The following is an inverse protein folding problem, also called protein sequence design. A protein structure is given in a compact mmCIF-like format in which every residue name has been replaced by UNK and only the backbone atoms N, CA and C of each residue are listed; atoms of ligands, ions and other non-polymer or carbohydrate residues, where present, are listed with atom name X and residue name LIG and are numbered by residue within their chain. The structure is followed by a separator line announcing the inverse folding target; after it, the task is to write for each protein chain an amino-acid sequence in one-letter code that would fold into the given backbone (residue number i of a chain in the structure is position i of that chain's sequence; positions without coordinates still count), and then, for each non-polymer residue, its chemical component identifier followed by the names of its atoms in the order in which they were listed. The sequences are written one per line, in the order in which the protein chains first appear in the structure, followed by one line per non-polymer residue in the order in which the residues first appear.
data_IF_633878583140
#
_entry.id   IF_633878583140
#
_cell.length_a   1.000
_cell.length_b   1.000
_cell.length_c   1.000
_cell.angle_alpha   90.00
_cell.angle_beta   90.00
_cell.angle_gamma   90.00
#
_symmetry.space_group_name_H-M   'P 1'
#
loop_
_entity.id
_entity.type
_entity.pdbx_description
1 polymer ?
#
# COMPACT_ATOMS: atom_id res chain seq x y z
N UNK A 1 1.53 -29.81 -0.04
CA UNK A 1 2.55 -28.97 0.35
C UNK A 1 2.47 -28.19 -0.50
N UNK A 2 2.12 -27.44 -0.69
CA UNK A 2 1.32 -25.95 -1.55
C UNK A 2 2.50 -25.15 -1.23
N UNK A 3 3.92 -24.90 -2.72
CA UNK A 3 4.43 -24.01 -2.96
C UNK A 3 3.93 -22.39 -3.06
N UNK A 4 4.49 -21.60 -1.82
CA UNK A 4 4.01 -20.52 -1.78
C UNK A 4 4.70 -19.86 -2.35
N UNK A 5 4.45 -19.29 -4.11
CA UNK A 5 5.32 -18.69 -5.09
C UNK A 5 5.50 -17.03 -4.55
N UNK A 6 6.76 -16.59 -3.66
CA UNK A 6 6.75 -15.00 -3.64
C UNK A 6 6.61 -14.24 -4.85
N UNK A 7 5.95 -13.91 -5.12
CA UNK A 7 5.89 -13.19 -6.42
C UNK A 7 6.27 -11.31 -6.00
N UNK A 8 7.37 -11.04 -6.98
CA UNK A 8 8.22 -9.34 -6.59
C UNK A 8 7.46 -8.73 -7.93
N UNK A 9 6.62 -8.27 -7.81
CA UNK A 9 5.66 -7.28 -8.90
C UNK A 9 6.45 -6.16 -8.74
N UNK A 10 7.20 -5.69 -9.88
CA UNK A 10 7.57 -3.88 -9.72
C UNK A 10 6.12 -3.94 -10.75
N UNK A 11 5.41 -3.00 -10.01
CA UNK A 11 4.22 -2.43 -10.81
C UNK A 11 4.54 -0.37 -11.08
N UNK A 12 4.65 -0.20 -12.13
CA UNK A 12 4.30 1.16 -12.32
C UNK A 12 3.36 1.84 -12.27
N UNK A 13 3.23 2.60 -11.00
CA UNK A 13 2.03 2.85 -10.53
C UNK A 13 1.65 4.47 -11.12
N UNK A 14 0.13 4.03 -11.85
CA UNK A 14 -0.45 5.43 -12.34
C UNK A 14 -1.14 5.71 -11.35
N UNK A 15 -1.09 7.43 -11.70
CA UNK A 15 -2.18 8.15 -10.10
C UNK A 15 -3.71 9.00 -10.97
N UNK A 16 -4.61 8.18 -9.86
CA UNK A 16 -5.49 8.90 -9.92
C UNK A 16 -6.19 9.81 -8.79
N UNK A 17 -6.47 11.12 -9.62
CA UNK A 17 -7.18 12.12 -8.78
C UNK A 17 -8.50 12.30 -8.45
N UNK A 18 -9.31 11.33 -7.99
CA UNK A 18 -10.47 10.92 -7.46
C UNK A 18 -11.25 10.41 -6.22
N UNK A 19 -12.05 11.42 -5.74
CA UNK A 19 -12.51 10.87 -4.31
C UNK A 19 -11.74 10.70 -2.95
N UNK A 20 -12.06 11.34 -2.12
CA UNK A 20 -11.80 11.45 -0.36
C UNK A 20 -13.22 10.97 0.09
N UNK A 21 -13.82 10.16 -0.10
CA UNK A 21 -14.84 9.75 0.55
C UNK A 21 -14.27 8.78 1.75
N UNK A 22 -14.34 8.77 2.92
CA UNK A 22 -13.31 8.37 4.38
C UNK A 22 -13.68 6.77 3.77
N UNK A 23 -11.92 6.62 3.43
CA UNK A 23 -12.09 4.79 3.36
C UNK A 23 -11.52 4.17 4.64
N UNK A 24 -12.44 3.29 5.30
CA UNK A 24 -11.98 2.91 6.53
C UNK A 24 -10.92 1.66 6.16
N UNK A 25 -9.97 2.39 6.14
CA UNK A 25 -8.32 1.72 5.70
C UNK A 25 -7.81 0.87 6.82
N UNK A 26 -8.52 1.35 8.04
CA UNK A 26 -7.62 1.06 9.56
C UNK A 26 -7.72 0.29 9.89
N UNK A 27 -8.86 -0.90 9.50
CA UNK A 27 -9.59 -2.23 10.16
C UNK A 27 -8.67 -3.14 9.59
N UNK A 28 -8.08 -2.95 8.32
CA UNK A 28 -6.72 -4.29 7.74
C UNK A 28 -5.52 -3.47 7.49
N UNK A 29 -4.98 -2.88 8.98
CA UNK A 29 -3.23 -2.56 8.24
C UNK A 29 -2.78 -3.82 8.52
N UNK A 30 -1.82 -4.07 7.59
CA UNK A 30 -0.33 -5.28 7.25
C UNK A 30 0.39 -4.88 7.62
N UNK A 31 0.83 -3.71 6.89
CA UNK A 31 2.43 -3.13 6.79
C UNK A 31 2.07 -1.27 6.85
N UNK A 32 3.56 -0.99 7.58
CA UNK A 32 3.43 0.08 7.73
C UNK A 32 4.90 0.37 7.48
N UNK A 33 5.08 1.87 6.72
CA UNK A 33 6.74 2.86 6.68
C UNK A 33 6.37 4.17 6.93
N UNK A 34 7.15 4.53 7.66
CA UNK A 34 7.28 6.52 7.77
C UNK A 34 8.54 6.92 7.59
N UNK A 35 8.26 7.60 6.42
CA UNK A 35 9.62 8.32 5.90
C UNK A 35 9.23 10.08 5.48
N UNK A 36 9.08 10.06 4.67
CA UNK A 36 8.43 11.50 3.61
C UNK A 36 7.22 11.56 3.40
N UNK A 37 6.52 10.57 3.91
CA UNK A 37 5.00 10.38 4.11
C UNK A 37 4.66 9.49 4.71
N UNK A 38 3.36 9.02 4.95
CA UNK A 38 3.08 8.05 6.14
C UNK A 38 2.17 6.94 5.14
N UNK A 39 3.13 5.60 4.98
CA UNK A 39 2.29 4.81 4.07
C UNK A 39 2.01 3.80 4.78
N UNK A 40 0.97 3.34 4.49
CA UNK A 40 -0.36 2.39 4.79
C UNK A 40 0.13 1.18 4.09
N UNK A 41 -0.02 -0.70 4.09
CA UNK A 41 -0.29 -1.40 3.53
C UNK A 41 -1.38 -2.27 4.00
N UNK A 42 -2.55 -2.62 3.89
CA UNK A 42 -3.70 -3.35 3.80
C UNK A 42 -3.64 -5.13 3.41
N UNK A 43 -4.50 -5.56 4.38
CA UNK A 43 -4.65 -7.10 3.83
C UNK A 43 -5.30 -7.08 2.79
N UNK A 44 -5.79 -6.07 2.46
CA UNK A 44 -7.03 -6.16 0.52
C UNK A 44 -5.95 -5.27 -0.45
N UNK A 45 -4.69 -5.47 -0.05
CA UNK A 45 -3.55 -5.28 -0.72
C UNK A 45 -3.48 -3.61 -1.54
N UNK A 46 -4.28 -2.80 -0.88
CA UNK A 46 -3.89 -1.20 -1.17
C UNK A 46 -2.79 -0.67 0.05
N UNK A 47 -2.44 0.15 -0.92
CA UNK A 47 -1.22 1.12 0.17
C UNK A 47 -1.90 2.58 -0.15
N UNK A 48 -1.69 2.99 0.77
CA UNK A 48 -2.74 4.49 1.14
C UNK A 48 -1.47 4.94 1.53
N UNK A 49 -1.05 6.61 1.00
CA UNK A 49 -0.32 7.08 1.76
C UNK A 49 -0.99 8.05 1.68
N UNK A 50 -0.17 9.08 3.22
CA UNK A 50 -0.91 10.12 4.27
C UNK A 50 0.02 10.85 4.29
N UNK A 51 -0.51 12.42 4.23
CA UNK A 51 0.50 13.53 4.49
C UNK A 51 0.24 13.68 5.97
N UNK A 52 1.40 13.66 6.87
CA UNK A 52 1.45 13.73 8.45
C UNK A 52 1.11 15.25 8.29
N UNK A 53 1.92 15.84 7.78
CA UNK A 53 1.68 17.76 8.05
C UNK A 53 -0.07 17.92 7.56
N UNK A 54 -0.79 17.33 7.06
CA UNK A 54 -2.30 17.68 6.72
C UNK A 54 -2.98 16.65 7.99
N UNK A 55 -3.12 16.66 9.50
CA UNK A 55 -3.51 15.60 10.07
C UNK A 55 -3.30 14.33 9.63
N UNK A 56 -2.68 13.56 8.72
CA UNK A 56 -2.63 12.31 7.80
C UNK A 56 -3.64 11.92 7.45
N UNK A 57 -3.73 12.88 6.54
CA UNK A 57 -5.18 13.23 5.85
C UNK A 57 -4.69 12.11 4.51
N UNK A 58 -5.45 11.18 4.01
CA UNK A 58 -5.42 10.24 2.65
C UNK A 58 -5.13 11.20 1.57
N UNK A 59 -3.68 11.17 1.05
CA UNK A 59 -3.15 12.23 -0.25
C UNK A 59 -3.31 11.34 -1.21
N UNK A 60 -3.03 9.67 -1.19
CA UNK A 60 -3.15 8.94 -2.21
C UNK A 60 -3.79 7.53 -1.66
N UNK A 61 -4.25 6.46 -2.69
CA UNK A 61 -3.78 5.16 -2.65
C UNK A 61 -3.92 4.42 -4.11
N UNK A 62 -3.42 3.19 -3.67
CA UNK A 62 -3.22 2.44 -5.26
C UNK A 62 -3.09 0.89 -4.58
N UNK A 63 -3.86 0.33 -5.58
CA UNK A 63 -3.83 -1.41 -5.35
C UNK A 63 -2.57 -1.79 -5.96
N UNK A 64 -2.02 -2.47 -4.80
CA UNK A 64 -0.63 -3.52 -5.14
C UNK A 64 -0.86 -4.67 -5.27
N UNK A 65 -1.81 -5.38 -4.69
CA UNK A 65 -1.92 -7.05 -4.63
C UNK A 65 -3.99 -6.82 -4.38
N UNK A 66 -4.31 -8.12 -5.27
CA UNK A 66 -5.66 -8.28 -5.29
C UNK A 66 -6.48 -9.15 -3.46
N UNK A 67 -4.76 -9.58 -2.89
CA UNK A 67 -5.06 -9.83 -1.83
C UNK A 67 -4.28 -9.01 -0.57
N UNK A 68 -3.12 -9.18 0.00
CA UNK A 68 -2.78 -8.32 0.99
C UNK A 68 -1.50 -7.49 0.79
N UNK A 69 -0.94 -6.17 1.43
CA UNK A 69 0.33 -6.25 1.41
C UNK A 69 1.13 -6.59 2.79
N UNK A 70 2.34 -7.67 2.72
CA UNK A 70 2.99 -7.59 3.91
C UNK A 70 4.26 -7.12 4.28
N UNK A 71 5.18 -6.05 3.03
CA UNK A 71 5.61 -5.70 3.69
C UNK A 71 6.59 -3.94 2.54
N UNK A 72 6.80 -2.89 3.18
CA UNK A 72 7.03 -2.17 2.50
C UNK A 72 8.10 -1.40 3.10
N UNK A 73 8.99 -0.84 1.89
CA UNK A 73 10.06 0.03 2.14
C UNK A 73 10.61 0.70 1.18
N UNK A 74 10.36 2.35 1.22
CA UNK A 74 11.16 3.50 0.41
C UNK A 74 12.64 3.32 -0.16
N UNK A 75 12.89 3.12 -1.65
CA UNK A 75 14.06 3.14 -2.06
C UNK A 75 14.33 4.24 -2.77
N UNK A 76 15.07 5.08 -2.14
CA UNK A 76 14.98 6.76 -3.57
C UNK A 76 13.69 7.40 -3.36
N UNK A 77 13.11 6.95 -4.85
CA UNK A 77 12.19 7.58 -5.21
C UNK A 77 11.12 6.61 -5.83
N UNK A 78 11.20 5.55 -5.30
CA UNK A 78 10.70 4.29 -5.40
C UNK A 78 10.21 4.02 -4.36
N UNK A 79 8.77 2.92 -4.11
CA UNK A 79 8.23 2.17 -3.34
C UNK A 79 8.55 0.56 -3.15
N UNK A 80 8.91 -0.26 -2.37
CA UNK A 80 9.39 -1.49 -2.56
C UNK A 80 8.65 -2.21 -1.51
N UNK A 81 7.44 -3.13 -2.78
CA UNK A 81 6.62 -3.60 -1.53
C UNK A 81 6.46 -5.45 -1.81
N UNK A 82 5.59 -6.17 -0.78
CA UNK A 82 5.41 -7.68 -1.10
C UNK A 82 4.35 -7.66 -0.63
N UNK A 83 3.76 -8.79 -0.85
CA UNK A 83 2.33 -8.97 -0.77
C UNK A 83 1.94 -10.31 -1.05
N UNK A 84 0.66 -10.87 -1.30
CA UNK A 84 0.11 -12.03 -2.00
C UNK A 84 -1.65 -11.61 -2.74
N UNK A 85 -1.91 -12.26 -3.63
CA UNK A 85 -2.97 -11.95 -4.38
C UNK A 85 -3.45 -13.24 -4.01
N UNK A 86 -4.62 -13.44 -4.48
CA UNK A 86 -6.23 -14.27 -4.35
C UNK A 86 -6.43 -14.82 -5.35
N UNK A 87 -5.83 -15.90 -5.75
CA UNK A 87 -6.29 -16.69 -7.13
C UNK A 87 -8.07 -17.39 -7.15
#
# INVERSE_FOLDING_TARGET
MDTCRKHFAIKELWWNDKDNSEFEVENGVTAQDFKKEYILGTATGLLVLRDPRMSYKITNWVEAYSGGVGYISEVGSHLLTSGWSIM
#
